data_IF_997329967382
#
_entry.id   IF_997329967382
#
_cell.length_a   1.000
_cell.length_b   1.000
_cell.length_c   1.000
_cell.angle_alpha   90.00
_cell.angle_beta   90.00
_cell.angle_gamma   90.00
#
_symmetry.space_group_name_H-M   'P 1'
#
loop_
_entity.id
_entity.type
_entity.pdbx_description
1 polymer ?
#
# COMPACT_ATOMS: atom_id res chain seq x y z
N UNK A 1 0.95 12.44 -22.87
CA UNK A 1 1.34 11.19 -22.58
C UNK A 1 2.15 10.91 -21.68
N UNK A 2 3.45 11.91 -21.87
CA UNK A 2 4.68 11.56 -21.14
C UNK A 2 4.87 11.96 -19.64
N UNK A 3 4.02 12.87 -19.44
CA UNK A 3 4.29 13.58 -18.08
C UNK A 3 3.40 12.77 -16.98
N UNK A 4 2.27 12.52 -17.29
CA UNK A 4 1.61 11.28 -16.28
C UNK A 4 2.36 9.83 -15.88
N UNK A 5 3.75 10.16 -16.65
CA UNK A 5 4.48 8.58 -16.36
C UNK A 5 5.82 9.15 -15.60
N UNK A 6 5.76 10.27 -15.67
CA UNK A 6 7.24 10.56 -14.72
C UNK A 6 6.59 11.02 -13.22
N UNK A 7 5.48 11.36 -13.23
CA UNK A 7 4.91 11.82 -11.52
C UNK A 7 5.02 10.60 -10.62
N UNK A 8 4.50 9.57 -10.72
CA UNK A 8 4.18 8.51 -10.01
C UNK A 8 5.45 7.76 -9.86
N UNK A 9 6.31 7.45 -10.84
CA UNK A 9 7.61 7.38 -11.23
C UNK A 9 8.51 8.10 -10.15
N UNK A 10 8.15 9.56 -10.26
CA UNK A 10 8.51 10.60 -9.25
C UNK A 10 8.52 10.32 -8.03
N UNK A 11 7.27 9.78 -7.71
CA UNK A 11 7.04 10.29 -6.02
C UNK A 11 7.62 8.81 -5.36
N UNK A 12 8.01 7.27 -5.73
CA UNK A 12 8.35 6.12 -5.22
C UNK A 12 9.71 6.84 -5.36
N UNK A 13 10.28 7.01 -7.10
CA UNK A 13 12.33 7.51 -6.88
C UNK A 13 12.13 8.77 -6.06
N UNK A 14 10.99 9.40 -5.40
CA UNK A 14 11.85 10.67 -4.33
C UNK A 14 11.70 9.78 -3.45
N UNK A 15 10.79 8.88 -2.81
CA UNK A 15 10.82 8.59 -1.57
C UNK A 15 12.54 7.65 -1.50
N UNK A 16 12.67 7.02 -2.80
CA UNK A 16 13.57 6.19 -2.71
C UNK A 16 14.64 6.76 -3.01
N UNK A 17 15.07 7.89 -3.73
CA UNK A 17 16.07 9.53 -3.86
C UNK A 17 16.24 9.56 -2.66
N UNK A 18 15.21 10.34 -1.91
CA UNK A 18 15.22 11.10 -0.57
C UNK A 18 16.70 9.92 0.41
N UNK A 19 15.61 8.85 0.44
CA UNK A 19 16.47 7.29 1.29
C UNK A 19 17.65 6.95 0.54
N UNK A 20 18.24 7.40 -0.58
CA UNK A 20 19.49 7.33 -1.04
C UNK A 20 20.19 8.77 -1.23
N UNK A 21 19.29 9.99 -0.36
CA UNK A 21 20.31 10.64 -0.30
C UNK A 21 20.89 10.80 1.16
N UNK A 22 20.49 9.90 2.17
CA UNK A 22 21.09 9.41 3.27
C UNK A 22 21.43 7.65 3.01
N UNK A 23 22.24 7.67 2.90
CA UNK A 23 22.28 5.69 3.16
C UNK A 23 21.73 5.04 4.86
N UNK A 24 21.46 5.90 5.37
CA UNK A 24 20.96 5.86 6.64
C UNK A 24 19.45 5.32 7.12
N UNK A 25 19.07 4.33 7.85
CA UNK A 25 17.89 4.32 7.95
C UNK A 25 17.27 5.63 8.68
N UNK A 26 15.58 5.84 8.30
CA UNK A 26 15.45 7.35 9.22
C UNK A 26 14.01 6.92 10.16
N UNK A 27 14.30 7.39 11.19
CA UNK A 27 13.39 7.35 12.35
C UNK A 27 12.00 8.33 12.37
N UNK A 28 10.87 7.65 12.35
CA UNK A 28 9.32 8.51 12.64
C UNK A 28 9.34 8.06 13.80
N UNK A 29 8.75 9.61 14.67
CA UNK A 29 7.73 9.06 16.02
C UNK A 29 6.86 9.84 15.87
N UNK A 30 5.74 9.45 16.58
CA UNK A 30 4.59 9.61 16.76
C UNK A 30 3.85 9.20 18.01
N UNK A 31 3.83 9.93 19.24
CA UNK A 31 3.52 9.39 20.46
C UNK A 31 4.36 8.60 20.89
N UNK A 32 4.15 7.05 21.57
CA UNK A 32 4.69 6.11 21.75
C UNK A 32 5.08 4.87 20.73
N UNK A 33 4.67 5.38 19.01
CA UNK A 33 5.06 4.46 18.20
C UNK A 33 6.41 5.36 17.74
N UNK A 34 7.02 4.41 17.20
CA UNK A 34 8.38 4.31 16.61
C UNK A 34 8.08 3.60 15.48
N UNK A 35 8.52 4.13 14.06
CA UNK A 35 8.87 3.12 13.05
C UNK A 35 10.31 3.56 12.34
N UNK A 36 11.16 2.38 11.99
CA UNK A 36 12.65 3.01 11.65
C UNK A 36 11.95 2.12 9.79
N UNK A 37 12.42 3.08 8.96
CA UNK A 37 12.39 3.09 7.55
C UNK A 37 13.53 3.05 7.14
N UNK A 38 14.01 1.58 6.43
CA UNK A 38 15.19 1.53 5.98
C UNK A 38 15.33 1.07 4.38
N UNK A 39 16.21 1.26 3.40
CA UNK A 39 16.26 0.84 2.20
C UNK A 39 17.26 -0.52 2.03
N UNK A 40 16.54 -1.79 1.51
CA UNK A 40 17.26 -2.91 1.53
C UNK A 40 17.72 -2.83 -0.17
N UNK A 41 19.30 -3.13 -0.11
CA UNK A 41 19.73 -2.96 -1.38
C UNK A 41 20.94 -3.90 -1.57
N UNK A 42 20.97 -5.06 -2.62
CA UNK A 42 21.16 -6.22 -3.01
C UNK A 42 20.78 -7.11 -1.83
N UNK A 43 19.96 -7.17 -1.43
CA UNK A 43 19.99 -8.26 0.02
C UNK A 43 20.10 -7.39 1.63
N UNK A 44 21.29 -6.85 1.22
CA UNK A 44 21.60 -5.96 2.33
C UNK A 44 20.82 -5.21 3.66
N UNK A 45 20.62 -5.47 4.64
CA UNK A 45 19.68 -4.91 5.44
C UNK A 45 20.62 -4.18 6.78
N UNK A 46 21.85 -4.48 6.86
CA UNK A 46 22.59 -4.03 8.14
C UNK A 46 22.88 -2.73 8.17
N UNK A 47 22.52 -1.68 7.55
CA UNK A 47 22.30 -0.55 7.98
C UNK A 47 21.06 -0.16 8.67
N UNK A 48 20.00 -0.89 8.35
CA UNK A 48 18.23 -1.09 9.10
C UNK A 48 18.55 -2.10 10.31
N UNK A 49 19.09 -2.80 10.29
CA UNK A 49 19.40 -3.61 11.71
C UNK A 49 20.17 -2.99 12.78
N UNK A 50 21.63 -2.66 12.18
CA UNK A 50 22.28 -1.42 12.76
C UNK A 50 21.29 -0.51 13.61
N UNK A 51 20.69 0.49 12.99
CA UNK A 51 19.72 1.79 13.40
C UNK A 51 18.84 1.02 14.53
N UNK A 52 17.92 -0.37 14.25
CA UNK A 52 17.15 -1.02 14.87
C UNK A 52 18.12 -1.87 16.49
N UNK A 53 19.29 -1.76 16.37
CA UNK A 53 20.09 -2.02 17.34
C UNK A 53 20.05 -0.99 18.49
N UNK A 54 20.47 -0.10 17.88
CA UNK A 54 20.87 1.57 18.56
C UNK A 54 19.43 2.13 19.20
N UNK A 55 18.25 1.93 18.53
CA UNK A 55 17.36 2.40 18.84
C UNK A 55 17.06 1.53 20.00
N UNK A 56 16.69 -0.01 20.15
CA UNK A 56 16.51 -1.10 21.20
C UNK A 56 17.29 -0.59 22.36
N UNK A 57 18.47 -0.33 21.90
CA UNK A 57 19.89 0.23 23.20
C UNK A 57 19.11 1.20 23.72
N UNK A 58 19.17 2.58 23.01
CA UNK A 58 18.72 3.90 23.35
C UNK A 58 17.23 3.96 24.41
N UNK A 59 16.13 2.50 23.93
CA UNK A 59 14.92 2.31 24.76
C UNK A 59 15.19 2.12 26.25
N UNK A 60 16.21 1.29 25.95
CA UNK A 60 16.52 0.09 27.13
C UNK A 60 17.26 1.11 28.01
N UNK A 61 18.23 2.11 27.88
CA UNK A 61 19.12 2.86 28.84
C UNK A 61 18.30 4.07 29.21
N UNK A 62 16.94 4.34 28.79
CA UNK A 62 15.98 5.50 29.22
C UNK A 62 14.67 4.51 29.29
N UNK A 63 14.65 3.74 29.68
CA UNK A 63 13.78 2.59 30.66
C UNK A 63 12.49 2.96 30.36
N UNK A 64 12.47 2.74 28.82
CA UNK A 64 11.52 2.27 27.63
C UNK A 64 11.04 1.01 27.00
N UNK A 65 10.89 0.29 27.97
CA UNK A 65 10.05 -0.88 27.67
C UNK A 65 9.33 -1.21 25.95
N UNK A 66 10.16 -1.58 25.15
CA UNK A 66 9.72 -2.33 23.63
C UNK A 66 8.91 -3.82 24.33
N UNK A 67 7.67 -3.19 23.55
CA UNK A 67 7.06 -4.64 23.08
C UNK A 67 6.86 -5.44 21.78
N UNK A 68 7.64 -6.58 22.16
CA UNK A 68 7.74 -7.49 20.60
C UNK A 68 6.37 -7.82 20.28
N UNK A 69 5.64 -7.76 21.25
CA UNK A 69 4.26 -8.72 20.12
C UNK A 69 3.58 -7.69 19.50
N UNK A 70 3.70 -6.00 20.09
CA UNK A 70 2.60 -5.12 18.76
C UNK A 70 4.03 -4.48 18.11
N UNK A 71 5.07 -5.43 18.05
CA UNK A 71 5.76 -4.58 17.20
C UNK A 71 6.10 -5.52 15.53
N UNK A 72 6.14 -4.88 14.47
CA UNK A 72 6.05 -5.80 13.37
C UNK A 72 7.05 -5.57 12.28
N UNK A 73 7.57 -6.52 11.30
CA UNK A 73 8.57 -5.76 10.41
C UNK A 73 8.32 -6.33 9.16
N UNK A 74 7.59 -4.62 8.63
CA UNK A 74 6.85 -4.82 7.37
C UNK A 74 8.19 -4.97 6.56
N UNK A 75 8.15 -5.80 5.31
CA UNK A 75 8.48 -5.42 4.56
C UNK A 75 8.20 -5.31 3.09
N UNK A 76 8.27 -4.54 2.03
CA UNK A 76 7.52 -4.11 0.85
C UNK A 76 8.89 -4.64 -0.15
N UNK A 77 8.55 -6.31 -0.98
CA UNK A 77 9.29 -6.71 -1.87
C UNK A 77 8.66 -6.50 -2.84
N UNK A 78 9.03 -6.00 -4.34
CA UNK A 78 8.41 -6.36 -5.45
C UNK A 78 9.07 -7.38 -6.44
N UNK A 79 10.25 -8.09 -6.11
CA UNK A 79 11.01 -9.13 -6.57
C UNK A 79 10.45 -10.21 -6.80
N UNK A 80 10.59 -10.95 -7.75
CA UNK A 80 9.39 -12.26 -8.36
C UNK A 80 10.51 -13.55 -7.15
N UNK A 81 11.89 -13.48 -7.11
CA UNK A 81 12.63 -14.20 -5.96
C UNK A 81 12.41 -13.51 -5.02
N UNK A 82 11.87 -13.71 -4.02
CA UNK A 82 11.95 -13.27 -2.44
C UNK A 82 13.12 -13.83 -1.81
N UNK A 83 13.94 -13.06 -1.39
CA UNK A 83 14.97 -13.21 -0.62
C UNK A 83 14.53 -13.80 1.19
N UNK A 84 15.22 -14.81 1.39
CA UNK A 84 15.20 -15.21 3.40
C UNK A 84 15.02 -13.85 4.13
N UNK A 85 14.03 -13.53 4.91
CA UNK A 85 14.20 -12.81 5.62
C UNK A 85 14.59 -13.48 7.06
N UNK A 86 15.61 -12.95 7.36
CA UNK A 86 16.27 -13.18 8.70
C UNK A 86 15.30 -12.15 9.94
N UNK A 87 14.98 -13.09 11.17
CA UNK A 87 13.93 -12.57 12.05
C UNK A 87 15.19 -11.69 12.91
N UNK A 88 14.44 -10.59 13.78
CA UNK A 88 14.83 -9.29 14.46
C UNK A 88 14.51 -9.96 15.83
N UNK A 89 15.66 -9.62 16.57
CA UNK A 89 15.13 -10.23 18.27
C UNK A 89 14.83 -8.77 19.21
N UNK A 90 13.61 -8.79 19.24
CA UNK A 90 13.65 -7.47 20.74
C UNK A 90 13.49 -8.21 21.76
N UNK A 91 14.55 -7.77 22.52
CA UNK A 91 14.23 -8.61 24.20
C UNK A 91 14.34 -10.27 23.32
N UNK A 92 15.38 -10.62 23.12
CA UNK A 92 14.97 -12.28 23.01
C UNK A 92 13.99 -12.51 22.35
N UNK A 93 13.18 -11.99 22.10
CA UNK A 93 11.42 -12.67 21.13
C UNK A 93 11.61 -12.36 19.83
N UNK A 94 11.90 -13.00 18.58
CA UNK A 94 11.65 -12.41 17.42
C UNK A 94 10.25 -11.87 17.17
N UNK A 95 10.18 -10.82 16.65
CA UNK A 95 8.93 -10.13 15.92
C UNK A 95 8.42 -10.69 14.55
N UNK A 96 7.15 -10.18 14.66
CA UNK A 96 6.51 -10.48 12.78
C UNK A 96 7.05 -10.17 12.26
N UNK A 97 6.77 -10.83 10.86
CA UNK A 97 7.79 -10.17 9.66
C UNK A 97 6.32 -10.24 8.65
N UNK A 98 5.94 -9.19 8.39
CA UNK A 98 4.59 -9.12 7.62
C UNK A 98 5.42 -8.80 5.78
N UNK A 99 5.49 -9.58 4.91
CA UNK A 99 5.46 -9.29 3.58
C UNK A 99 4.08 -8.61 3.44
N UNK A 100 4.31 -7.26 2.81
CA UNK A 100 2.88 -6.30 2.79
C UNK A 100 2.49 -6.24 1.28
N UNK A 101 3.81 -6.76 0.49
CA UNK A 101 4.08 -6.59 -0.87
C UNK A 101 2.67 -8.02 -1.64
N UNK A 102 2.66 -9.31 -0.71
CA UNK A 102 1.58 -9.78 -1.28
C UNK A 102 -0.11 -9.29 -1.12
N UNK A 103 0.20 -8.77 0.33
CA UNK A 103 -1.84 -7.95 0.92
C UNK A 103 -1.78 -6.45 -0.56
N UNK A 104 -1.12 -6.53 -0.97
CA UNK A 104 -0.51 -5.21 -1.90
C UNK A 104 -1.02 -6.40 -2.97
N UNK A 105 -1.65 -7.86 -3.56
CA UNK A 105 -1.47 -8.03 -4.83
C UNK A 105 -3.12 -7.78 -4.90
N UNK A 106 -2.91 -7.37 -5.93
CA UNK A 106 -3.95 -6.48 -7.06
C UNK A 106 -5.58 -7.48 -7.17
N UNK A 107 -4.94 -8.55 -7.13
CA UNK A 107 -6.06 -9.69 -7.46
C UNK A 107 -7.07 -9.72 -6.20
N UNK A 108 -6.53 -9.40 -4.74
CA UNK A 108 -7.52 -9.39 -3.69
C UNK A 108 -8.32 -7.81 -3.75
N UNK A 109 -7.82 -6.98 -4.43
CA UNK A 109 -8.50 -5.85 -4.59
C UNK A 109 -9.75 -5.99 -5.55
N UNK A 110 -9.43 -6.46 -6.57
CA UNK A 110 -10.39 -6.92 -7.39
C UNK A 110 -11.51 -7.40 -7.24
N UNK A 111 -11.28 -8.54 -6.63
CA UNK A 111 -12.12 -9.67 -6.01
C UNK A 111 -13.32 -8.94 -4.97
N UNK A 112 -12.49 -7.95 -3.93
CA UNK A 112 -13.19 -7.08 -3.18
C UNK A 112 -14.45 -6.10 -3.66
N UNK A 113 -13.21 -5.42 -4.66
CA UNK A 113 -14.31 -4.50 -5.60
C UNK A 113 -15.54 -5.41 -6.60
N UNK A 114 -14.97 -6.50 -7.07
CA UNK A 114 -16.08 -7.30 -7.49
C UNK A 114 -17.42 -7.51 -6.83
N UNK A 115 -16.72 -8.20 -5.11
CA UNK A 115 -17.82 -8.05 -4.45
C UNK A 115 -18.86 -6.97 -4.10
N UNK A 116 -18.48 -5.75 -3.58
CA UNK A 116 -19.17 -4.76 -3.92
C UNK A 116 -19.90 -3.81 -5.27
N UNK A 117 -19.82 -4.55 -6.15
CA UNK A 117 -20.10 -4.26 -7.43
C UNK A 117 -21.53 -5.16 -7.80
N UNK A 118 -21.17 -6.64 -6.87
CA UNK A 118 -22.49 -7.26 -7.13
C UNK A 118 -23.73 -6.11 -5.84
N UNK A 119 -23.38 -5.79 -4.78
CA UNK A 119 -24.34 -4.63 -4.32
C UNK A 119 -25.13 -3.97 -4.76
N UNK A 120 -24.19 -3.01 -5.85
CA UNK A 120 -24.80 -2.27 -6.39
C UNK A 120 -25.67 -2.57 -7.90
N UNK A 121 -25.70 -3.52 -8.08
CA UNK A 121 -26.18 -4.07 -9.02
C UNK A 121 -27.75 -4.34 -8.73
N UNK A 122 -27.94 -5.01 -7.25
CA UNK A 122 -28.77 -5.59 -6.55
C UNK A 122 -29.94 -4.30 -6.24
N UNK A 123 -28.87 -3.07 -5.53
CA UNK A 123 -29.50 -1.92 -5.37
C UNK A 123 -30.19 -1.68 -6.87
N UNK A 124 -30.05 -1.26 -8.31
CA UNK A 124 -30.35 -0.97 -9.38
C UNK A 124 -31.51 -2.35 -10.06
N UNK A 125 -31.53 -3.15 -9.33
CA UNK A 125 -32.83 -4.01 -9.27
C UNK A 125 -33.95 -3.58 -8.75
N UNK A 126 -33.10 -2.96 -7.63
CA UNK A 126 -34.50 -2.23 -6.61
C UNK A 126 -34.88 -1.32 -6.83
N UNK A 127 -34.50 -0.81 -8.37
CA UNK A 127 -35.35 0.71 -8.69
C UNK A 127 -34.49 1.78 -7.92
N UNK A 128 -33.60 1.48 -7.69
CA UNK A 128 -33.12 2.70 -6.36
C UNK A 128 -32.40 4.25 -7.34
N UNK A 129 -33.20 5.03 -6.97
CA UNK A 129 -32.36 6.00 -7.43
C UNK A 129 -30.91 6.46 -8.39
N UNK A 130 -30.66 7.03 -9.72
CA UNK A 130 -29.42 6.99 -10.15
C UNK A 130 -28.32 7.95 -9.24
N UNK A 131 -29.10 9.35 -8.69
CA UNK A 131 -28.27 10.21 -7.83
C UNK A 131 -27.86 9.26 -6.63
N UNK A 132 -28.37 8.67 -6.06
CA UNK A 132 -27.88 7.49 -4.64
C UNK A 132 -27.18 6.13 -5.38
N UNK A 133 -27.62 5.58 -6.62
CA UNK A 133 -26.83 4.74 -7.14
C UNK A 133 -24.88 5.12 -6.93
N UNK A 134 -24.96 6.53 -7.54
CA UNK A 134 -23.57 6.77 -7.85
C UNK A 134 -22.69 6.99 -6.91
N UNK A 135 -23.55 7.61 -5.67
CA UNK A 135 -22.68 7.87 -4.22
C UNK A 135 -22.63 7.06 -3.69
N UNK A 136 -23.23 5.69 -3.63
CA UNK A 136 -23.32 4.44 -3.23
C UNK A 136 -21.59 3.77 -4.08
N UNK A 137 -21.52 3.97 -5.64
CA UNK A 137 -20.51 3.89 -6.45
C UNK A 137 -19.54 4.46 -5.38
N UNK A 138 -19.11 5.81 -5.35
CA UNK A 138 -18.18 6.81 -4.89
C UNK A 138 -18.10 6.37 -3.46
N UNK A 139 -18.78 5.87 -2.91
CA UNK A 139 -18.35 5.80 -1.42
C UNK A 139 -17.69 4.11 -0.83
N UNK A 140 -18.15 3.36 -2.17
CA UNK A 140 -17.72 1.57 -1.55
C UNK A 140 -17.35 0.73 -2.78
N UNK A 141 -17.23 1.55 -3.87
CA UNK A 141 -16.24 0.88 -4.92
C UNK A 141 -15.29 1.71 -5.25
N UNK A 142 -15.27 2.71 -5.21
CA UNK A 142 -14.53 4.13 -5.99
C UNK A 142 -13.53 4.31 -4.42
N UNK A 143 -13.73 3.76 -3.31
CA UNK A 143 -13.29 3.81 -2.03
C UNK A 143 -12.02 2.57 -2.33
N UNK A 144 -12.27 1.18 -2.40
CA UNK A 144 -11.59 0.32 -2.85
C UNK A 144 -11.03 0.13 -4.18
N UNK A 145 -10.92 1.20 -4.95
CA UNK A 145 -9.86 1.24 -6.05
C UNK A 145 -9.32 2.48 -6.03
N UNK A 146 -9.30 3.50 -4.58
CA UNK A 146 -8.72 4.87 -4.77
C UNK A 146 -8.20 5.04 -2.96
N UNK A 147 -9.03 4.35 -2.32
CA UNK A 147 -8.58 4.57 -0.98
C UNK A 147 -7.46 4.15 -0.40
N UNK A 148 -6.90 2.93 -0.98
CA UNK A 148 -5.66 2.65 -1.09
C UNK A 148 -4.39 3.07 -1.31
N UNK A 149 -3.52 4.02 -0.39
CA UNK A 149 -2.23 4.40 -0.52
C UNK A 149 -1.66 3.79 -1.57
N UNK A 150 -1.38 2.35 -2.07
CA UNK A 150 -0.79 1.59 -2.68
C UNK A 150 -1.37 1.87 -4.16
N UNK A 151 -2.34 2.28 -4.39
CA UNK A 151 -2.54 2.81 -6.18
C UNK A 151 -2.00 3.91 -6.23
N UNK A 152 -1.86 4.89 -5.75
CA UNK A 152 -1.51 6.46 -6.25
C UNK A 152 0.43 6.03 -6.01
N UNK A 153 0.18 5.29 -4.94
CA UNK A 153 2.13 5.12 -5.31
C UNK A 153 2.43 4.11 -5.99
N UNK A 154 1.37 3.16 -6.70
CA UNK A 154 2.26 2.59 -7.40
C UNK A 154 1.46 1.71 -8.54
N UNK A 155 0.25 3.38 -8.89
CA UNK A 155 -0.45 2.72 -10.05
C UNK A 155 0.85 2.21 -11.46
N UNK A 156 1.84 3.22 -11.23
CA UNK A 156 2.96 2.90 -12.30
C UNK A 156 3.69 2.03 -12.92
N UNK A 157 3.41 1.21 -10.92
CA UNK A 157 4.39 -0.33 -11.15
C UNK A 157 3.21 -1.59 -11.30
N UNK A 158 1.66 -1.56 -11.99
CA UNK A 158 1.01 -2.39 -11.22
C UNK A 158 0.94 -2.92 -13.05
N UNK A 159 0.74 -4.27 -12.81
CA UNK A 159 0.76 -4.69 -14.31
C UNK A 159 -0.55 -4.67 -14.87
N UNK A 160 -0.28 -4.28 -16.14
CA UNK A 160 -1.11 -3.59 -16.94
C UNK A 160 -2.24 -4.31 -17.10
N UNK A 161 -2.52 -5.32 -17.07
CA UNK A 161 -3.78 -6.20 -16.76
C UNK A 161 -4.14 -6.23 -15.57
N UNK A 162 -3.63 -6.22 -14.41
CA UNK A 162 -4.45 -5.56 -13.11
C UNK A 162 -5.46 -4.19 -13.28
N UNK A 163 -4.73 -2.98 -14.13
CA UNK A 163 -5.09 -2.10 -14.39
C UNK A 163 -6.48 -2.57 -15.57
N UNK A 164 -6.28 -2.91 -16.30
CA UNK A 164 -7.07 -3.42 -17.33
C UNK A 164 -8.19 -4.15 -16.67
N UNK A 165 -8.04 -4.68 -15.36
CA UNK A 165 -9.33 -5.67 -14.51
C UNK A 165 -10.00 -4.19 -14.02
N UNK A 166 -9.01 -3.42 -13.36
CA UNK A 166 -9.78 -2.46 -12.37
C UNK A 166 -10.37 -1.69 -13.08
N UNK A 167 -9.81 -0.80 -14.53
CA UNK A 167 -10.94 -0.31 -15.57
C UNK A 167 -12.16 -1.61 -16.40
N UNK A 168 -11.95 -2.52 -16.33
CA UNK A 168 -13.50 -3.47 -16.07
C UNK A 168 -14.53 -3.13 -15.48
N UNK A 169 -13.97 -3.00 -13.82
CA UNK A 169 -14.77 -3.06 -12.89
C UNK A 169 -15.75 -1.40 -12.62
N UNK A 170 -14.93 -0.18 -13.30
CA UNK A 170 -15.36 1.36 -13.34
C UNK A 170 -16.53 1.27 -14.65
N UNK A 171 -16.18 0.56 -15.66
CA UNK A 171 -16.93 0.63 -16.95
C UNK A 171 -18.14 -0.46 -16.30
N UNK A 172 -18.36 -1.66 -15.77
CA UNK A 172 -19.63 -2.41 -15.51
C UNK A 172 -20.45 -1.27 -14.55
N UNK A 173 -19.84 -0.03 -13.62
CA UNK A 173 -20.28 0.39 -12.73
C UNK A 173 -20.79 1.66 -13.17
N UNK A 174 -20.00 1.86 -14.47
CA UNK A 174 -20.77 2.94 -15.29
C UNK A 174 -22.08 2.40 -15.81
N UNK A 175 -22.05 1.06 -16.32
CA UNK A 175 -23.44 0.61 -17.08
C UNK A 175 -24.36 0.77 -16.04
N UNK A 176 -24.21 0.10 -14.97
CA UNK A 176 -25.22 -0.11 -13.82
C UNK A 176 -25.71 1.69 -13.36
N UNK A 177 -24.81 2.42 -12.92
CA UNK A 177 -25.53 3.91 -12.28
C UNK A 177 -25.85 4.63 -14.02
N UNK A 178 -25.60 4.46 -15.08
CA UNK A 178 -26.11 4.71 -16.12
C UNK A 178 -25.11 6.09 -16.27
N UNK A 179 -24.07 6.61 -15.68
CA UNK A 179 -23.21 7.81 -16.09
C UNK A 179 -22.04 7.62 -16.61
N UNK A 180 -20.93 8.31 -16.72
CA UNK A 180 -19.19 8.70 -16.80
C UNK A 180 -18.95 8.22 -15.99
N UNK A 181 -18.19 7.01 -15.45
CA UNK A 181 -17.61 7.52 -13.89
C UNK A 181 -15.78 7.09 -14.79
N UNK A 182 -15.37 8.74 -13.49
CA UNK A 182 -13.84 8.56 -13.60
C UNK A 182 -13.13 7.31 -14.11
N UNK A 183 -12.17 7.45 -15.10
CA UNK A 183 -10.75 5.92 -15.09
C UNK A 183 -10.01 6.30 -14.12
N UNK A 184 -9.38 5.11 -13.66
CA UNK A 184 -8.15 5.16 -12.49
C UNK A 184 -7.49 6.40 -12.67
N UNK A 185 -6.72 6.26 -14.25
CA UNK A 185 -5.90 7.21 -14.76
C UNK A 185 -6.31 8.52 -14.09
N UNK A 186 -7.81 8.94 -14.28
CA UNK A 186 -8.16 10.67 -14.58
C UNK A 186 -8.15 10.79 -13.12
N UNK A 187 -8.25 10.05 -12.25
CA UNK A 187 -8.01 9.78 -10.59
C UNK A 187 -6.96 10.22 -10.15
N UNK A 188 -5.82 9.91 -10.92
CA UNK A 188 -4.40 9.46 -9.99
C UNK A 188 -3.28 10.61 -11.32
N UNK A 189 -3.75 11.20 -12.28
CA UNK A 189 -3.54 12.11 -13.11
C UNK A 189 -3.58 13.71 -12.39
#
# INVERSE_FOLDING_TARGET
MSDALHTSRAGLRALERSLQQSPLPRILTYADDTTIVGLISRDNEAAYRQEVERTVAWRKENDLVLNAKKTNKIIINFRTKKSTNTPILINNEPIPITDFSSKLNSNHLIKKAQQRLYFLRQLKKLRVEKGLLVQFYKAIVQSILTNIPSITVWYANTPQHTIKDMDRIISRAAKITGCKLPTLGSIHT
#
